data_IF_839691320435
#
_entry.id   IF_839691320435
#
_cell.length_a   1.000
_cell.length_b   1.000
_cell.length_c   1.000
_cell.angle_alpha   90.00
_cell.angle_beta   90.00
_cell.angle_gamma   90.00
#
_symmetry.space_group_name_H-M   'P 1'
#
loop_
_entity.id
_entity.type
_entity.pdbx_description
1 polymer ?
#
# COMPACT_ATOMS: atom_id res chain seq x y z
N UNK A 1 4.40 -23.32 9.66
CA UNK A 1 4.20 -21.98 8.82
C UNK A 1 4.14 -21.06 10.14
N UNK A 2 5.15 -19.67 9.90
CA UNK A 2 4.87 -18.60 10.75
C UNK A 2 3.13 -17.81 10.35
N UNK A 3 2.76 -17.55 11.37
CA UNK A 3 1.12 -17.36 11.27
C UNK A 3 1.32 -15.84 10.51
N UNK A 4 0.85 -15.12 9.42
CA UNK A 4 0.71 -13.91 8.90
C UNK A 4 0.68 -12.93 9.49
N UNK A 5 0.99 -12.15 9.44
CA UNK A 5 0.76 -10.56 10.15
C UNK A 5 -0.21 -10.33 9.90
N UNK A 6 -0.72 -10.11 8.45
CA UNK A 6 -2.15 -9.74 8.49
C UNK A 6 -3.13 -10.33 8.89
N UNK A 7 -3.12 -11.35 10.04
CA UNK A 7 -3.94 -12.29 10.90
C UNK A 7 -3.51 -11.99 12.44
N UNK A 8 -2.10 -11.26 13.03
CA UNK A 8 -2.38 -10.29 14.05
C UNK A 8 -3.39 -9.71 14.67
N UNK A 9 -3.59 -9.60 15.91
CA UNK A 9 -4.39 -8.28 16.75
C UNK A 9 -3.55 -7.81 16.46
N UNK A 10 -3.99 -6.16 16.64
CA UNK A 10 -3.72 -4.98 16.57
C UNK A 10 -2.64 -4.60 17.43
N UNK A 11 -2.35 -5.48 18.48
CA UNK A 11 -1.71 -5.24 19.83
C UNK A 11 -0.07 -5.87 19.16
N UNK A 12 -0.56 -7.38 18.62
CA UNK A 12 0.49 -8.39 18.64
C UNK A 12 1.26 -7.47 17.42
N UNK A 13 0.75 -7.54 16.23
CA UNK A 13 1.16 -6.81 15.47
C UNK A 13 1.94 -5.40 15.37
N UNK A 14 1.34 -4.55 16.47
CA UNK A 14 2.49 -3.25 17.19
C UNK A 14 3.82 -3.58 18.02
N UNK A 15 3.61 -4.63 18.75
CA UNK A 15 4.61 -5.77 19.69
C UNK A 15 5.66 -6.03 18.72
N UNK A 16 4.94 -7.01 17.46
CA UNK A 16 5.99 -7.31 16.50
C UNK A 16 6.87 -6.82 15.98
N UNK A 17 5.91 -5.28 15.31
CA UNK A 17 6.72 -3.94 14.89
C UNK A 17 8.06 -3.69 15.86
N UNK A 18 7.90 -3.79 17.02
CA UNK A 18 8.65 -2.92 18.07
C UNK A 18 10.01 -3.76 18.78
N UNK A 19 9.49 -5.41 18.11
CA UNK A 19 10.36 -6.15 18.37
C UNK A 19 12.05 -6.20 17.61
N UNK A 20 13.07 -7.09 17.89
CA UNK A 20 13.84 -7.02 17.44
C UNK A 20 13.74 -7.61 16.16
N UNK A 21 12.46 -8.14 15.57
CA UNK A 21 12.41 -9.07 14.01
C UNK A 21 12.63 -8.01 12.87
N UNK A 22 13.32 -8.74 12.02
CA UNK A 22 13.05 -7.32 10.64
C UNK A 22 12.10 -7.64 9.88
N UNK A 23 10.84 -8.27 10.62
CA UNK A 23 9.43 -7.62 9.72
C UNK A 23 8.70 -8.02 10.96
N UNK A 24 7.18 -6.99 10.94
CA UNK A 24 6.96 -6.33 10.00
C UNK A 24 8.03 -4.89 9.76
N UNK A 25 8.69 -4.61 8.95
CA UNK A 25 9.46 -3.57 8.92
C UNK A 25 8.79 -2.40 7.64
N UNK A 26 9.79 -1.10 7.35
CA UNK A 26 8.41 0.30 6.95
C UNK A 26 7.57 -0.73 5.54
N UNK A 27 7.75 -1.15 4.88
CA UNK A 27 6.81 -1.65 3.61
C UNK A 27 5.58 -2.82 3.91
N UNK A 28 5.90 -3.09 4.82
CA UNK A 28 4.65 -4.28 5.94
C UNK A 28 3.79 -2.88 6.17
N UNK A 29 4.23 -2.26 7.39
CA UNK A 29 3.69 -1.00 7.59
C UNK A 29 2.83 0.11 6.40
N UNK A 30 3.26 0.13 5.49
CA UNK A 30 3.27 1.30 4.41
C UNK A 30 2.06 0.33 3.87
N UNK A 31 1.74 -0.95 3.44
CA UNK A 31 0.66 -1.79 3.04
C UNK A 31 -0.63 -1.25 4.03
N UNK A 32 -0.48 -1.61 5.55
CA UNK A 32 -1.24 -1.51 6.80
C UNK A 32 -2.04 -0.10 6.43
N UNK A 33 -1.16 0.80 6.32
CA UNK A 33 -1.78 2.26 6.42
C UNK A 33 -2.84 2.59 5.32
N UNK A 34 -2.25 1.63 3.78
CA UNK A 34 -2.94 1.51 2.97
C UNK A 34 -4.26 0.99 3.12
N UNK A 35 -4.39 -0.29 3.64
CA UNK A 35 -5.37 -0.83 3.88
C UNK A 35 -6.25 0.15 4.70
N UNK A 36 -6.03 0.62 6.07
CA UNK A 36 -6.50 1.42 7.02
C UNK A 36 -7.97 2.66 5.79
N UNK A 37 -6.86 3.27 5.13
CA UNK A 37 -7.30 4.15 3.68
C UNK A 37 -8.34 3.67 2.93
N UNK A 38 -8.29 3.00 2.86
CA UNK A 38 -9.52 1.38 1.35
C UNK A 38 -10.45 1.20 2.58
N UNK A 39 -10.39 0.78 3.91
CA UNK A 39 -10.94 0.72 4.83
C UNK A 39 -11.93 2.41 4.82
N UNK A 40 -11.42 3.02 5.83
CA UNK A 40 -12.16 4.22 5.77
C UNK A 40 -13.02 5.01 4.85
N UNK A 41 -12.50 4.27 3.59
CA UNK A 41 -13.39 4.99 2.24
C UNK A 41 -14.70 4.04 1.53
N UNK A 42 -13.95 2.55 2.26
CA UNK A 42 -15.77 1.66 2.05
C UNK A 42 -16.22 1.83 3.11
N UNK A 43 -15.98 2.48 4.23
CA UNK A 43 -16.88 2.57 5.29
C UNK A 43 -17.79 4.17 5.02
N UNK A 44 -17.19 5.15 4.23
CA UNK A 44 -17.72 6.33 3.84
C UNK A 44 -18.94 6.15 2.67
N UNK A 45 -18.74 5.11 1.70
CA UNK A 45 -18.87 4.51 0.71
C UNK A 45 -20.94 3.73 1.30
N UNK A 46 -20.49 2.83 2.30
CA UNK A 46 -21.24 1.89 2.88
C UNK A 46 -22.03 2.81 3.54
N UNK A 47 -21.65 3.63 4.45
CA UNK A 47 -22.76 4.47 5.16
C UNK A 47 -23.50 5.49 4.19
N UNK A 48 -22.81 5.84 3.28
CA UNK A 48 -23.82 6.47 2.03
C UNK A 48 -24.96 6.13 1.49
N UNK A 49 -24.56 5.02 0.84
CA UNK A 49 -25.13 3.88 0.13
C UNK A 49 -26.88 3.64 0.97
N UNK A 50 -26.40 3.37 2.46
CA UNK A 50 -27.88 3.41 3.66
C UNK A 50 -28.23 4.67 4.22
N UNK A 51 -27.96 5.36 3.70
CA UNK A 51 -28.15 7.22 4.41
C UNK A 51 -29.90 7.85 4.07
N UNK A 52 -30.41 7.39 4.51
CA UNK A 52 -31.85 7.62 4.58
C UNK A 52 -32.44 9.20 3.79
N UNK A 53 -32.97 8.72 2.56
CA UNK A 53 -33.51 9.27 1.74
C UNK A 53 -32.67 9.54 0.74
N UNK A 54 -31.37 8.87 0.52
CA UNK A 54 -30.84 8.65 -1.18
C UNK A 54 -30.65 7.38 -1.41
N UNK A 55 -32.25 6.93 -1.46
CA UNK A 55 -32.73 5.50 -2.06
C UNK A 55 -32.16 5.51 -3.12
N UNK A 56 -32.27 6.68 -4.00
CA UNK A 56 -31.82 6.68 -6.08
C UNK A 56 -30.69 6.54 -5.97
N UNK A 57 -29.49 6.65 -4.85
CA UNK A 57 -27.94 6.91 -4.86
C UNK A 57 -27.94 5.55 -4.14
N UNK A 58 -27.95 4.65 -4.04
CA UNK A 58 -27.31 2.95 -3.06
C UNK A 58 -26.79 2.64 -3.94
N UNK A 59 -27.23 2.88 -5.78
CA UNK A 59 -25.77 1.82 -6.51
C UNK A 59 -24.56 1.84 -6.82
N UNK A 60 -24.59 3.45 -6.78
CA UNK A 60 -23.71 4.21 -6.73
C UNK A 60 -22.38 4.34 -5.82
N UNK A 61 -22.90 4.39 -4.95
CA UNK A 61 -22.25 4.54 -3.37
C UNK A 61 -21.28 2.76 -2.97
N UNK A 62 -22.56 1.74 -3.37
CA UNK A 62 -22.18 0.67 -3.23
C UNK A 62 -21.35 0.00 -4.45
N UNK A 63 -21.11 0.45 -5.80
CA UNK A 63 -20.41 0.39 -6.73
C UNK A 63 -18.81 0.55 -6.04
N UNK A 64 -19.10 2.16 -5.55
CA UNK A 64 -17.84 2.60 -4.96
C UNK A 64 -16.85 1.67 -3.83
N UNK A 65 -18.38 1.52 -2.73
CA UNK A 65 -17.57 0.69 -1.53
C UNK A 65 -17.08 -0.68 -2.19
N UNK A 66 -17.69 -1.43 -3.31
CA UNK A 66 -16.67 -2.45 -3.22
C UNK A 66 -15.26 -2.40 -4.52
N UNK A 67 -15.42 -1.11 -5.06
CA UNK A 67 -14.19 -1.16 -5.30
C UNK A 67 -13.32 -0.82 -5.00
N UNK A 68 -13.36 0.17 -3.64
CA UNK A 68 -12.48 0.16 -2.29
C UNK A 68 -12.31 -0.99 -1.73
N UNK A 69 -13.14 -1.62 -1.03
CA UNK A 69 -12.77 -2.95 -0.52
C UNK A 69 -11.87 -4.40 -1.44
N UNK A 70 -11.99 -4.16 -2.92
CA UNK A 70 -10.86 -4.70 -3.67
C UNK A 70 -9.50 -4.45 -3.36
N UNK A 71 -9.56 -3.27 -3.64
CA UNK A 71 -8.17 -2.10 -2.76
C UNK A 71 -7.69 -2.96 -1.73
N UNK A 72 -8.80 -2.63 -0.72
CA UNK A 72 -8.26 -3.05 0.85
C UNK A 72 -7.90 -4.33 0.43
N UNK A 73 -8.54 -5.12 -0.18
CA UNK A 73 -8.25 -7.03 0.25
C UNK A 73 -6.86 -6.77 -0.49
N UNK A 74 -6.52 -6.09 -1.60
CA UNK A 74 -4.93 -6.13 -2.30
C UNK A 74 -3.41 -5.66 -1.42
N UNK A 75 -4.12 -4.62 -0.51
CA UNK A 75 -3.15 -3.73 0.28
C UNK A 75 -3.19 -4.70 1.10
N UNK A 76 -3.78 -5.55 2.11
CA UNK A 76 -3.51 -6.21 3.29
C UNK A 76 -2.99 -7.58 2.97
N UNK A 77 -2.67 -8.20 1.63
CA UNK A 77 -2.40 -9.20 1.06
C UNK A 77 -0.58 -8.85 1.00
N UNK A 78 -0.78 -7.20 0.43
CA UNK A 78 1.04 -7.04 0.71
C UNK A 78 1.41 -6.87 1.66
N UNK A 79 0.67 -6.87 2.95
CA UNK A 79 1.35 -6.55 4.20
C UNK A 79 2.49 -8.00 4.85
N UNK A 80 2.07 -9.16 3.95
CA UNK A 80 2.83 -10.56 3.92
C UNK A 80 3.67 -10.50 2.79
N UNK A 81 3.25 -10.15 1.70
CA UNK A 81 4.34 -9.82 0.52
C UNK A 81 5.52 -9.14 0.90
N UNK A 82 5.18 -7.73 1.64
CA UNK A 82 6.15 -7.32 1.91
C UNK A 82 7.87 -8.15 2.60
N UNK A 83 6.94 -8.82 3.48
CA UNK A 83 7.73 -9.22 4.62
C UNK A 83 8.13 -10.68 3.73
N UNK A 84 7.69 -11.52 2.67
CA UNK A 84 7.96 -12.39 1.99
C UNK A 84 8.80 -12.28 1.22
N UNK A 85 8.88 -11.36 0.63
CA UNK A 85 9.64 -10.54 -0.18
C UNK A 85 11.47 -10.40 0.24
N UNK A 86 11.33 -9.83 1.37
CA UNK A 86 12.32 -10.27 2.49
C UNK A 86 12.98 -11.17 2.16
N UNK A 87 12.14 -11.86 2.94
CA UNK A 87 12.78 -13.39 3.48
C UNK A 87 13.76 -14.04 2.14
N UNK A 88 12.79 -14.13 0.85
CA UNK A 88 13.46 -14.44 -0.72
C UNK A 88 14.71 -14.08 -0.78
N UNK A 89 15.08 -12.67 -0.24
CA UNK A 89 16.51 -12.46 -0.12
C UNK A 89 16.84 -12.65 0.63
N UNK A 90 17.03 -13.09 1.89
CA UNK A 90 17.91 -13.61 2.72
C UNK A 90 18.24 -14.87 2.63
N UNK A 91 16.73 -15.88 1.76
CA UNK A 91 17.05 -17.43 1.31
C UNK A 91 17.96 -17.27 0.39
N UNK A 92 17.74 -16.39 -0.65
CA UNK A 92 18.76 -16.05 -1.91
C UNK A 92 19.91 -16.10 -1.72
N UNK A 93 20.94 -15.06 -0.56
CA UNK A 93 21.68 -15.33 -0.32
C UNK A 93 22.53 -16.16 0.40
N UNK A 94 21.68 -17.33 1.38
CA UNK A 94 22.17 -18.27 1.74
C UNK A 94 22.51 -19.47 0.86
N UNK A 95 22.09 -19.43 -0.33
CA UNK A 95 22.33 -20.18 -1.53
C UNK A 95 24.03 -20.68 -1.62
N UNK A 96 24.55 -22.00 -2.16
CA UNK A 96 26.03 -22.55 -2.03
C UNK A 96 26.34 -21.81 -3.00
N UNK A 97 27.82 -21.30 -2.66
CA UNK A 97 28.61 -20.18 -3.38
C UNK A 97 30.17 -21.20 -3.90
N UNK A 98 30.12 -22.83 -4.00
CA UNK A 98 31.58 -23.06 -4.07
C UNK A 98 31.84 -23.04 -4.97
N UNK A 99 30.84 -23.28 -6.14
CA UNK A 99 31.24 -23.56 -6.90
C UNK A 99 30.90 -22.58 -8.45
N UNK A 100 31.01 -22.39 -9.76
CA UNK A 100 31.29 -21.49 -10.06
C UNK A 100 29.78 -21.42 -10.59
N UNK A 101 28.61 -22.64 -11.21
CA UNK A 101 27.50 -23.08 -11.36
C UNK A 101 26.68 -22.83 -10.44
N UNK A 102 26.99 -23.09 -9.10
CA UNK A 102 26.54 -21.84 -7.82
C UNK A 102 26.38 -20.69 -7.75
N UNK A 103 27.49 -20.35 -7.88
CA UNK A 103 27.67 -18.77 -8.07
C UNK A 103 26.42 -17.72 -8.60
N UNK A 104 26.83 -18.66 -9.89
CA UNK A 104 25.32 -18.11 -11.21
C UNK A 104 24.00 -17.95 -10.59
N UNK A 105 23.64 -19.36 -10.38
CA UNK A 105 22.36 -19.90 -9.72
C UNK A 105 22.40 -18.73 -8.84
N UNK A 106 22.60 -18.53 -7.73
CA UNK A 106 23.06 -17.66 -6.19
C UNK A 106 22.45 -16.19 -7.23
N UNK A 107 23.47 -15.46 -7.97
CA UNK A 107 23.30 -14.32 -7.98
C UNK A 107 21.97 -14.07 -9.20
N UNK A 108 21.46 -15.34 -9.78
CA UNK A 108 20.16 -15.07 -10.34
C UNK A 108 19.06 -14.95 -9.64
N UNK A 109 19.08 -15.73 -8.39
CA UNK A 109 18.13 -16.11 -7.45
C UNK A 109 18.16 -14.59 -6.52
N UNK A 110 19.13 -13.76 -6.08
CA UNK A 110 19.27 -12.48 -5.59
C UNK A 110 18.90 -11.81 -6.56
N UNK A 111 19.43 -11.57 -7.76
CA UNK A 111 18.32 -10.58 -8.87
C UNK A 111 17.14 -10.71 -8.92
N UNK A 112 16.35 -11.62 -9.05
CA UNK A 112 15.05 -12.41 -8.77
C UNK A 112 14.34 -11.70 -7.64
N UNK A 113 14.94 -11.81 -6.21
CA UNK A 113 14.40 -11.86 -5.37
C UNK A 113 14.73 -10.17 -4.87
N UNK A 114 15.31 -9.69 -5.10
CA UNK A 114 15.96 -7.99 -5.42
C UNK A 114 14.77 -7.21 -5.94
N UNK A 115 14.24 -7.87 -7.47
CA UNK A 115 13.22 -7.23 -8.22
C UNK A 115 12.15 -7.03 -7.36
N UNK A 116 11.18 -8.43 -7.16
CA UNK A 116 10.12 -8.71 -6.32
C UNK A 116 10.20 -7.92 -5.22
N UNK A 117 10.88 -7.50 -4.26
CA UNK A 117 11.27 -6.47 -3.13
C UNK A 117 11.29 -5.15 -3.58
N UNK A 118 11.16 -4.84 -4.95
CA UNK A 118 11.21 -3.32 -5.59
C UNK A 118 9.70 -2.99 -5.75
N UNK A 119 9.24 -4.27 -6.50
CA UNK A 119 7.90 -4.11 -7.12
C UNK A 119 6.44 -4.39 -6.59
N UNK A 120 7.07 -5.49 -4.93
CA UNK A 120 6.07 -5.03 -3.67
C UNK A 120 5.58 -3.67 -3.14
N UNK A 121 6.28 -2.88 -2.93
CA UNK A 121 6.56 -1.06 -2.47
C UNK A 121 6.04 -0.69 -3.48
N UNK A 122 6.14 -0.64 -4.84
CA UNK A 122 5.74 0.24 -6.06
C UNK A 122 4.33 -0.56 -5.61
N UNK A 123 3.60 -1.83 -6.01
CA UNK A 123 2.07 -2.31 -6.08
C UNK A 123 1.71 -1.26 -4.84
N UNK A 124 2.13 -1.49 -3.04
CA UNK A 124 1.45 -0.78 -2.36
C UNK A 124 1.30 1.10 -2.63
N UNK A 125 2.31 1.47 -3.38
CA UNK A 125 1.94 2.73 -4.13
C UNK A 125 1.01 3.05 -4.75
N UNK A 126 1.26 2.24 -5.79
CA UNK A 126 -0.05 1.90 -6.69
C UNK A 126 -1.27 2.11 -6.29
N UNK A 127 -2.05 0.97 -5.39
CA UNK A 127 -2.97 0.67 -4.72
C UNK A 127 -3.38 1.85 -4.24
N UNK A 128 -2.70 2.01 -3.21
CA UNK A 128 -2.87 3.26 -2.32
C UNK A 128 -3.56 4.85 -2.85
N UNK A 129 -2.89 5.04 -4.01
CA UNK A 129 -2.92 5.98 -5.03
C UNK A 129 -4.47 5.60 -5.50
N UNK A 130 -4.70 4.60 -6.09
CA UNK A 130 -6.25 4.00 -7.22
C UNK A 130 -7.15 4.50 -5.33
N UNK A 131 -6.53 3.53 -3.76
CA UNK A 131 -7.87 4.27 -3.07
C UNK A 131 -7.90 5.92 -3.06
N UNK A 132 -6.98 6.48 -3.09
CA UNK A 132 -6.96 7.92 -3.10
C UNK A 132 -8.34 8.70 -4.28
N UNK A 133 -8.30 7.90 -5.34
CA UNK A 133 -9.17 8.47 -6.29
C UNK A 133 -10.92 7.94 -5.99
N UNK A 134 -11.05 7.01 -5.11
CA UNK A 134 -12.11 6.81 -4.39
C UNK A 134 -12.27 7.32 -3.34
N UNK A 135 -11.42 7.87 -2.65
CA UNK A 135 -11.62 8.62 -1.32
C UNK A 135 -12.22 9.99 -1.88
N UNK A 136 -11.90 10.91 -2.76
CA UNK A 136 -11.85 11.82 -4.18
C UNK A 136 -13.51 11.75 -3.80
N UNK A 137 -14.00 10.84 -4.98
CA UNK A 137 -15.66 10.76 -4.93
C UNK A 137 -16.03 10.80 -3.67
N UNK A 138 -15.75 9.52 -2.59
CA UNK A 138 -16.41 10.41 -1.24
C UNK A 138 -16.34 11.16 -0.61
N UNK A 139 -15.37 12.04 -0.49
CA UNK A 139 -15.06 13.40 -0.09
C UNK A 139 -16.20 14.22 -1.06
N UNK A 140 -16.58 14.33 -2.04
CA UNK A 140 -17.04 14.86 -3.49
C UNK A 140 -18.58 14.60 -2.49
N UNK A 141 -19.47 13.44 -2.75
CA UNK A 141 -20.72 13.30 -2.56
C UNK A 141 -21.06 12.28 -1.24
N UNK A 142 -20.16 11.61 -0.51
CA UNK A 142 -20.60 10.88 0.41
C UNK A 142 -21.21 11.52 1.37
N UNK A 143 -21.49 10.75 2.38
CA UNK A 143 -22.11 11.23 4.00
C UNK A 143 -21.52 12.12 4.36
N UNK A 144 -22.10 13.54 4.41
CA UNK A 144 -21.31 14.86 5.45
C UNK A 144 -20.90 14.97 6.31
N UNK A 145 -21.46 13.64 7.23
CA UNK A 145 -21.22 13.28 8.46
C UNK A 145 -19.97 12.05 8.50
N UNK A 146 -19.29 11.68 7.61
CA UNK A 146 -18.45 10.59 7.56
C UNK A 146 -17.21 11.46 6.74
N UNK A 147 -17.78 13.17 6.46
CA UNK A 147 -16.38 13.75 5.41
C UNK A 147 -14.57 13.67 6.52
N UNK A 148 -14.84 13.93 7.86
CA UNK A 148 -13.45 13.56 8.37
C UNK A 148 -13.03 12.62 8.05
N UNK A 149 -13.68 11.57 7.81
CA UNK A 149 -12.75 10.20 7.64
C UNK A 149 -12.28 9.93 6.35
N UNK A 150 -13.52 10.46 5.50
CA UNK A 150 -12.28 10.78 4.03
C UNK A 150 -11.35 11.69 4.24
N UNK A 151 -11.16 12.76 5.18
CA UNK A 151 -9.92 12.79 5.28
C UNK A 151 -8.60 12.29 5.88
N UNK A 152 -9.10 11.39 6.97
CA UNK A 152 -7.94 10.65 7.51
C UNK A 152 -7.64 9.17 6.28
N UNK A 153 -8.63 9.19 5.97
CA UNK A 153 -8.16 7.50 4.06
C UNK A 153 -7.29 8.95 3.79
N UNK A 154 -7.46 9.69 3.13
CA UNK A 154 -6.50 10.58 2.35
C UNK A 154 -4.86 10.57 2.94
N UNK A 155 -4.93 11.08 4.04
CA UNK A 155 -3.94 11.31 5.14
C UNK A 155 -3.34 9.81 5.49
N UNK A 156 -3.60 8.62 5.64
CA UNK A 156 -3.31 7.48 5.53
C UNK A 156 -2.42 6.87 4.39
N UNK A 157 -3.58 7.26 2.94
CA UNK A 157 -3.29 6.71 1.69
C UNK A 157 -1.65 7.36 1.11
N UNK A 158 -1.38 8.74 1.53
CA UNK A 158 -0.64 10.04 1.36
C UNK A 158 1.24 8.90 2.46
N UNK A 159 0.51 8.81 3.23
CA UNK A 159 1.54 7.83 3.89
C UNK A 159 2.39 6.35 3.66
N UNK A 160 1.25 6.16 3.15
CA UNK A 160 1.25 4.31 2.28
C UNK A 160 2.43 5.01 1.33
N UNK A 161 1.97 5.60 0.32
CA UNK A 161 2.37 6.11 -0.82
C UNK A 161 4.20 6.53 -0.66
N UNK A 162 4.24 7.41 0.28
CA UNK A 162 5.24 7.80 0.83
C UNK A 162 6.49 7.00 1.38
N UNK A 163 5.79 6.13 2.11
CA UNK A 163 6.24 5.02 2.76
C UNK A 163 7.30 3.88 1.71
N UNK A 164 5.75 3.57 1.01
CA UNK A 164 6.54 2.46 -0.35
C UNK A 164 7.17 3.18 -0.86
N UNK A 165 7.90 4.19 -1.03
CA UNK A 165 8.62 5.39 -1.96
C UNK A 165 10.01 4.95 -1.31
N UNK A 166 9.93 4.60 0.15
CA UNK A 166 11.25 5.08 0.94
C UNK A 166 11.38 3.35 0.30
N UNK A 167 10.99 2.70 1.14
CA UNK A 167 11.42 0.83 0.49
C UNK A 167 11.51 0.72 -1.04
N UNK A 168 10.96 1.32 -2.23
CA UNK A 168 11.52 1.23 -3.35
C UNK A 168 12.93 1.37 -3.60
N UNK A 169 12.69 3.05 -2.97
CA UNK A 169 14.47 3.75 -2.87
C UNK A 169 15.61 2.63 -2.22
N UNK A 170 15.23 2.60 -1.11
CA UNK A 170 16.56 1.46 -0.02
C UNK A 170 16.38 0.12 -0.87
N UNK A 171 15.59 -0.47 -1.64
CA UNK A 171 16.03 -2.12 -2.05
C UNK A 171 16.71 -1.50 -3.71
N UNK A 172 15.94 -0.23 -4.63
CA UNK A 172 17.05 -0.25 -5.91
C UNK A 172 18.33 0.52 -5.60
N UNK A 173 18.91 0.62 -4.53
CA UNK A 173 19.88 1.31 -4.00
C UNK A 173 21.55 0.05 -4.52
N UNK A 174 20.72 -0.73 -4.57
CA UNK A 174 22.27 -2.07 -4.56
C UNK A 174 21.84 -3.28 -5.99
N UNK A 175 20.76 -2.66 -6.75
CA UNK A 175 20.21 -3.56 -7.78
C UNK A 175 20.85 -2.86 -9.05
N UNK A 176 21.60 -4.09 -10.04
CA UNK A 176 22.51 -3.50 -11.24
C UNK A 176 21.57 -3.35 -12.67
N UNK A 177 20.35 -3.45 -12.19
CA UNK A 177 19.64 -3.05 -13.91
C UNK A 177 19.30 -1.67 -13.31
N UNK A 178 19.94 -1.00 -14.66
CA UNK A 178 20.01 0.27 -14.55
C UNK A 178 18.15 0.75 -15.27
N UNK A 179 18.24 -0.13 -16.16
CA UNK A 179 17.07 0.10 -17.04
C UNK A 179 15.71 -0.05 -16.31
N UNK A 180 15.85 -0.98 -15.58
CA UNK A 180 14.72 -1.18 -14.91
C UNK A 180 14.50 -0.09 -13.96
N UNK A 181 15.82 0.04 -13.23
CA UNK A 181 15.41 1.13 -11.91
C UNK A 181 15.04 2.24 -12.94
N UNK A 182 15.69 3.38 -13.42
CA UNK A 182 15.13 4.11 -14.47
C UNK A 182 13.38 4.13 -14.88
N UNK A 183 12.76 2.81 -14.88
CA UNK A 183 11.69 2.78 -15.46
C UNK A 183 10.74 2.77 -14.00
N UNK A 184 11.16 2.25 -12.95
CA UNK A 184 11.02 2.49 -11.82
C UNK A 184 10.65 3.67 -11.19
N UNK A 185 11.66 4.64 -11.15
CA UNK A 185 11.78 5.83 -10.61
C UNK A 185 10.92 6.63 -11.14
N UNK A 186 10.40 6.54 -12.68
CA UNK A 186 9.53 7.88 -13.38
C UNK A 186 8.05 7.05 -13.06
N UNK A 187 8.00 5.66 -12.87
CA UNK A 187 6.62 5.47 -12.15
C UNK A 187 6.12 5.94 -11.04
N UNK A 188 7.58 5.84 -10.25
CA UNK A 188 7.26 6.09 -8.18
C UNK A 188 6.70 7.54 -8.85
N UNK A 189 7.96 8.63 -9.81
CA UNK A 189 7.64 9.97 -9.75
C UNK A 189 6.09 10.45 -9.96
N UNK A 190 5.91 9.43 -11.05
CA UNK A 190 4.33 9.87 -11.39
C UNK A 190 3.30 9.85 -10.91
N UNK A 191 3.49 8.53 -9.43
CA UNK A 191 2.55 8.27 -9.01
C UNK A 191 2.16 9.96 -7.35
N UNK A 192 4.00 9.93 -7.25
CA UNK A 192 4.07 11.18 -5.79
C UNK A 192 3.50 11.95 -6.81
N UNK A 193 3.77 13.04 -7.55
CA UNK A 193 3.28 13.92 -8.11
C UNK A 193 1.66 14.07 -8.21
N UNK A 194 1.15 12.76 -8.72
CA UNK A 194 -0.55 12.70 -8.39
C UNK A 194 -0.87 12.83 -7.58
N UNK A 195 -0.02 11.98 -6.68
CA UNK A 195 -1.09 11.59 -5.19
C UNK A 195 -0.82 13.05 -4.29
N UNK A 196 -0.03 13.89 -4.22
CA UNK A 196 0.66 15.32 -3.99
C UNK A 196 -0.76 16.31 -4.04
N UNK A 197 -1.02 15.90 -5.25
CA UNK A 197 -1.92 16.60 -5.95
C UNK A 197 -2.96 16.72 -5.50
N UNK A 198 -3.97 15.52 -5.78
CA UNK A 198 -4.83 14.64 -5.44
C UNK A 198 -5.63 14.51 -3.76
N UNK A 199 -4.56 14.95 -3.06
CA UNK A 199 -4.22 15.07 -1.42
C UNK A 199 -4.76 16.57 -1.16
N UNK A 200 -4.15 17.44 -1.68
CA UNK A 200 -4.38 18.76 -1.61
C UNK A 200 -6.45 18.86 -1.77
N UNK A 201 -6.48 18.35 -3.19
CA UNK A 201 -7.89 18.88 -3.91
C UNK A 201 -9.20 17.67 -2.63
N UNK A 202 -8.40 16.88 -1.96
CA UNK A 202 -9.00 16.00 -0.82
C UNK A 202 -9.29 16.96 0.09
N UNK A 203 -8.04 17.17 0.85
CA UNK A 203 -8.17 18.15 1.87
C UNK A 203 -9.05 19.73 2.03
N UNK A 204 -8.61 20.18 1.16
CA UNK A 204 -9.58 21.68 0.34
C UNK A 204 -10.76 21.28 0.41
N UNK A 205 -11.33 20.03 -0.12
CA UNK A 205 -13.06 19.16 0.21
C UNK A 205 -13.46 18.89 1.53
N UNK A 206 -12.63 18.17 2.10
CA UNK A 206 -13.12 18.07 3.99
C UNK A 206 -13.06 19.49 4.47
N UNK A 207 -12.17 20.33 4.32
CA UNK A 207 -12.30 21.70 4.87
C UNK A 207 -12.98 22.58 5.08
N UNK A 208 -13.47 22.68 3.27
CA UNK A 208 -15.03 23.39 3.29
C UNK A 208 -16.52 23.32 3.50
N UNK A 209 -16.10 21.54 4.28
CA UNK A 209 -17.56 20.83 4.45
C UNK A 209 -17.19 20.35 5.72
N UNK A 210 -16.10 21.13 6.72
CA UNK A 210 -15.95 20.61 8.64
C UNK A 210 -16.54 21.82 8.34
#
# INVERSE_FOLDING_TARGET
>A
PKEKLSSLSLTDFANETSSESPAPGGGSISAYCGTLAASLTTMVANLSSHKRGWDDRWEFFSDWAKKSLDVQNELIDLVDKDTDAFNQIIESIRLPKDTEVEIKKRNEAISKATKNAILVPLSIMEKAYDCMKITKEMALHGNPNSISDAGVASLCAIAAIKGGLLNVKINCKDFNDLKFIESINKKTDSILKKSKKLQIEIMNIVEEKL
#
